data_IF_626682019305
#
_entry.id   IF_626682019305
#
_cell.length_a   1.000
_cell.length_b   1.000
_cell.length_c   1.000
_cell.angle_alpha   90.00
_cell.angle_beta   90.00
_cell.angle_gamma   90.00
#
_symmetry.space_group_name_H-M   'P 1'
#
loop_
_entity.id
_entity.type
_entity.pdbx_description
1 polymer ?
#
# COMPACT_ATOMS: atom_id res chain seq x y z
N UNK A 1 -27.11 -38.03 48.35
CA UNK A 1 -26.30 -36.77 47.91
C UNK A 1 -27.38 -35.44 47.98
N UNK A 2 -26.86 -34.47 48.51
CA UNK A 2 -28.02 -33.31 48.62
C UNK A 2 -28.19 -32.43 47.66
N UNK A 3 -29.79 -31.77 47.41
CA UNK A 3 -29.61 -30.57 46.36
C UNK A 3 -29.00 -29.60 46.66
N UNK A 4 -28.53 -29.17 47.77
CA UNK A 4 -27.60 -27.85 48.24
C UNK A 4 -26.40 -28.20 47.63
N UNK A 5 -25.82 -29.09 47.69
CA UNK A 5 -24.51 -29.91 47.01
C UNK A 5 -24.55 -30.25 45.45
N UNK A 6 -25.67 -30.27 44.47
CA UNK A 6 -25.95 -30.31 42.80
C UNK A 6 -25.91 -28.91 42.97
N UNK A 7 -26.66 -27.96 43.44
CA UNK A 7 -26.42 -26.97 43.23
C UNK A 7 -25.62 -25.61 43.02
N UNK A 8 -24.62 -25.76 44.56
CA UNK A 8 -23.09 -25.84 44.24
C UNK A 8 -22.28 -26.16 43.18
N UNK A 9 -22.06 -27.55 42.50
CA UNK A 9 -21.30 -27.67 42.27
C UNK A 9 -21.62 -27.46 40.47
N UNK A 10 -23.27 -27.22 40.29
CA UNK A 10 -23.32 -26.74 39.27
C UNK A 10 -22.83 -25.50 38.62
N UNK A 11 -23.28 -24.49 40.10
CA UNK A 11 -22.87 -22.96 39.98
C UNK A 11 -21.47 -22.62 39.65
N UNK A 12 -20.39 -23.57 40.55
CA UNK A 12 -19.12 -23.86 40.41
C UNK A 12 -18.76 -23.82 39.03
N UNK A 13 -19.30 -25.08 38.04
CA UNK A 13 -19.05 -25.79 36.89
C UNK A 13 -19.29 -24.51 35.85
N UNK A 14 -20.63 -23.49 36.01
CA UNK A 14 -20.89 -22.42 35.27
C UNK A 14 -19.57 -21.32 35.23
N UNK A 15 -19.54 -21.03 36.82
CA UNK A 15 -18.56 -19.81 36.56
C UNK A 15 -17.17 -19.99 35.91
N UNK A 16 -16.63 -21.44 36.17
CA UNK A 16 -15.51 -21.88 35.72
C UNK A 16 -15.64 -21.84 33.50
N UNK A 17 -16.92 -22.25 33.60
CA UNK A 17 -17.02 -21.88 32.24
C UNK A 17 -17.30 -20.89 31.56
N UNK A 18 -17.73 -19.95 32.13
CA UNK A 18 -17.97 -18.34 31.94
C UNK A 18 -16.49 -17.62 31.90
N UNK A 19 -15.34 -18.00 32.81
CA UNK A 19 -14.22 -17.76 32.83
C UNK A 19 -13.16 -18.05 31.91
N UNK A 20 -13.57 -19.34 31.36
CA UNK A 20 -12.98 -19.92 30.75
C UNK A 20 -13.17 -19.36 28.93
N UNK A 21 -14.68 -19.20 29.17
CA UNK A 21 -14.99 -18.77 27.18
C UNK A 21 -14.46 -17.08 27.41
N UNK A 22 -14.44 -16.52 28.68
CA UNK A 22 -13.82 -14.66 28.57
C UNK A 22 -12.46 -15.06 28.59
N UNK A 23 -11.18 -15.81 29.06
CA UNK A 23 -10.20 -16.14 28.87
C UNK A 23 -10.02 -16.52 27.50
N UNK A 24 -10.41 -17.25 26.89
CA UNK A 24 -10.22 -17.61 25.68
C UNK A 24 -10.35 -16.76 24.39
N UNK A 25 -11.92 -15.78 24.38
CA UNK A 25 -12.15 -14.67 23.73
C UNK A 25 -10.75 -13.67 23.82
N UNK A 26 -10.16 -13.77 25.02
CA UNK A 26 -8.87 -12.40 25.33
C UNK A 26 -8.07 -12.82 24.77
N UNK A 27 -7.39 -13.86 24.84
CA UNK A 27 -6.31 -15.14 24.09
C UNK A 27 -6.48 -14.66 22.86
N UNK A 28 -7.97 -15.11 22.34
CA UNK A 28 -7.79 -14.87 21.09
C UNK A 28 -7.88 -13.30 19.70
N UNK A 29 -8.80 -12.65 20.98
CA UNK A 29 -8.11 -11.02 20.90
C UNK A 29 -6.95 -10.41 20.74
N UNK A 30 -5.94 -11.13 21.70
CA UNK A 30 -4.79 -11.08 21.95
C UNK A 30 -4.03 -11.80 20.72
N UNK A 31 -4.10 -12.72 20.70
CA UNK A 31 -3.80 -13.69 19.15
C UNK A 31 -3.85 -12.65 17.97
N UNK A 32 -5.04 -12.34 17.70
CA UNK A 32 -5.17 -11.65 16.38
C UNK A 32 -4.47 -10.64 16.41
N UNK A 33 -4.77 -9.35 17.64
CA UNK A 33 -4.23 -8.66 17.76
C UNK A 33 -2.43 -8.30 17.34
N UNK A 34 -1.60 -9.60 18.27
CA UNK A 34 -0.28 -9.78 18.20
C UNK A 34 0.40 -10.08 17.12
N UNK A 35 -0.79 -11.07 15.73
CA UNK A 35 -0.45 -11.18 14.63
C UNK A 35 -0.84 -9.93 13.63
N UNK A 36 -1.44 -8.99 13.97
CA UNK A 36 -2.11 -7.51 12.94
C UNK A 36 -1.04 -7.01 13.44
N UNK A 37 -0.20 -6.42 14.67
CA UNK A 37 1.02 -6.21 15.12
C UNK A 37 2.08 -6.40 14.11
N UNK A 38 2.44 -7.88 14.05
CA UNK A 38 3.82 -8.13 13.39
C UNK A 38 3.48 -7.96 11.76
N UNK A 39 2.29 -8.44 10.71
CA UNK A 39 2.01 -7.89 9.85
C UNK A 39 2.53 -6.36 9.82
N UNK A 40 1.90 -5.32 10.50
CA UNK A 40 1.69 -3.81 10.55
C UNK A 40 3.58 -3.83 10.55
N UNK A 41 4.31 -3.98 11.29
CA UNK A 41 5.58 -4.20 11.48
C UNK A 41 6.46 -4.36 10.34
N UNK A 42 6.17 -5.21 9.71
CA UNK A 42 6.67 -6.26 8.30
C UNK A 42 6.68 -5.14 7.45
N UNK A 43 5.58 -4.86 6.88
CA UNK A 43 4.57 -3.65 6.32
C UNK A 43 5.28 -2.29 6.67
N UNK A 44 5.82 -1.75 8.18
CA UNK A 44 6.78 -0.36 8.43
C UNK A 44 8.52 -0.74 7.41
N UNK A 45 8.99 -2.01 7.98
CA UNK A 45 9.95 -2.35 7.06
C UNK A 45 10.17 -2.55 5.77
N UNK A 46 9.35 -2.91 4.96
CA UNK A 46 9.22 -2.93 3.60
C UNK A 46 9.36 -1.42 3.10
N UNK A 47 8.78 -0.95 3.66
CA UNK A 47 8.47 1.13 3.55
C UNK A 47 9.47 1.72 3.90
N UNK A 48 10.50 1.55 4.59
CA UNK A 48 11.75 1.61 5.46
C UNK A 48 12.93 1.54 4.21
N UNK A 49 12.86 0.25 3.85
CA UNK A 49 13.68 -0.35 2.42
C UNK A 49 13.74 0.32 1.56
N UNK A 50 12.08 0.54 0.60
CA UNK A 50 11.52 1.24 -0.09
C UNK A 50 11.94 2.83 -0.31
N UNK A 51 11.76 3.33 1.15
CA UNK A 51 12.15 5.04 1.15
C UNK A 51 13.51 5.49 1.24
N UNK A 52 14.41 4.13 1.46
CA UNK A 52 15.86 4.56 0.82
C UNK A 52 16.35 4.37 -0.40
N UNK A 53 15.55 3.19 -1.01
CA UNK A 53 15.56 3.05 -2.44
C UNK A 53 15.83 4.07 -3.22
N UNK A 54 13.96 5.09 -3.11
CA UNK A 54 13.60 6.30 -3.34
C UNK A 54 14.62 7.54 -3.43
N UNK A 55 15.34 7.10 -2.26
CA UNK A 55 16.09 8.27 -1.98
C UNK A 55 17.38 8.23 -2.20
N UNK A 56 18.04 7.28 -2.57
CA UNK A 56 19.41 6.67 -3.53
C UNK A 56 18.76 7.14 -5.54
N UNK A 57 17.78 6.43 -5.78
CA UNK A 57 17.11 6.80 -6.46
C UNK A 57 17.29 8.49 -7.35
N UNK A 58 16.85 9.26 -6.26
CA UNK A 58 16.75 10.71 -5.97
C UNK A 58 18.21 11.26 -6.45
N UNK A 59 18.86 10.56 -5.56
CA UNK A 59 20.16 11.32 -6.03
C UNK A 59 20.89 10.73 -6.91
N UNK A 60 21.07 9.92 -7.82
CA UNK A 60 21.32 9.50 -8.52
C UNK A 60 20.74 10.63 -10.07
N UNK A 61 19.40 10.57 -10.00
CA UNK A 61 18.98 11.25 -10.99
C UNK A 61 19.19 12.60 -10.98
N UNK A 62 19.01 13.14 -9.71
CA UNK A 62 19.48 14.75 -9.34
C UNK A 62 20.76 14.95 -9.45
N UNK A 63 21.91 14.12 -8.98
CA UNK A 63 23.45 14.30 -10.38
C UNK A 63 22.93 13.87 -11.85
N UNK A 64 22.55 13.09 -12.17
CA UNK A 64 22.47 13.31 -13.36
C UNK A 64 22.08 14.38 -15.15
N UNK A 65 21.02 14.99 -13.39
CA UNK A 65 20.29 16.38 -14.36
C UNK A 65 21.32 17.66 -14.06
N UNK A 66 22.37 17.84 -12.80
CA UNK A 66 23.19 18.36 -12.67
C UNK A 66 24.49 18.62 -13.87
N UNK A 67 24.51 17.28 -14.24
CA UNK A 67 25.87 16.88 -15.02
C UNK A 67 25.31 17.93 -16.47
N UNK A 68 23.84 17.30 -16.73
CA UNK A 68 23.45 17.54 -17.79
C UNK A 68 22.64 18.83 -18.15
N UNK A 69 23.01 19.92 -17.77
CA UNK A 69 22.28 21.25 -17.87
C UNK A 69 21.41 21.81 -19.39
N UNK A 70 21.68 21.40 -20.57
CA UNK A 70 21.19 21.26 -21.58
C UNK A 70 19.59 20.34 -21.75
N UNK A 71 18.50 21.48 -22.09
CA UNK A 71 17.02 20.48 -22.10
C UNK A 71 17.05 19.64 -23.11
N UNK A 72 17.07 18.71 -23.01
CA UNK A 72 17.21 17.31 -24.03
C UNK A 72 16.22 16.48 -23.41
N UNK A 73 16.06 15.45 -23.83
CA UNK A 73 14.80 14.31 -24.13
C UNK A 73 14.98 13.65 -22.80
N UNK A 74 16.14 12.89 -22.55
CA UNK A 74 16.85 12.48 -21.76
C UNK A 74 16.80 12.99 -20.27
N UNK A 75 17.23 14.23 -19.99
CA UNK A 75 16.78 15.58 -19.16
C UNK A 75 15.23 15.58 -18.29
N UNK A 76 14.44 15.71 -19.76
CA UNK A 76 12.85 16.04 -19.10
C UNK A 76 12.44 14.41 -19.08
N UNK A 77 12.82 13.62 -19.34
CA UNK A 77 12.54 11.77 -19.01
C UNK A 77 13.26 11.64 -17.09
N UNK A 78 14.62 12.17 -16.76
CA UNK A 78 14.77 12.30 -15.63
C UNK A 78 14.28 12.97 -14.90
N UNK A 79 13.82 14.43 -15.18
CA UNK A 79 13.05 15.09 -14.28
C UNK A 79 11.46 14.41 -13.89
N UNK A 80 10.78 13.77 -14.81
CA UNK A 80 9.51 13.24 -14.83
C UNK A 80 9.62 11.81 -13.94
N UNK A 81 11.10 11.43 -14.10
CA UNK A 81 11.33 9.87 -13.27
C UNK A 81 11.48 10.50 -11.54
N UNK A 82 12.24 11.99 -11.38
CA UNK A 82 12.64 12.57 -10.09
C UNK A 82 11.55 12.62 -9.63
N UNK A 83 10.34 13.23 -10.30
CA UNK A 83 9.40 13.75 -9.72
C UNK A 83 7.84 12.56 -8.67
N UNK A 84 8.03 11.93 -9.63
CA UNK A 84 8.06 10.39 -9.45
C UNK A 84 8.17 10.16 -7.83
N UNK A 85 9.46 9.97 -8.23
CA UNK A 85 10.62 8.94 -6.94
C UNK A 85 10.59 10.29 -5.28
N UNK A 86 9.97 11.46 -5.90
CA UNK A 86 10.23 12.29 -4.74
C UNK A 86 8.84 12.26 -4.38
N UNK A 87 7.74 11.98 -4.87
CA UNK A 87 6.29 11.59 -4.96
C UNK A 87 6.42 10.31 -3.80
N UNK A 88 7.04 9.01 -4.53
CA UNK A 88 7.00 8.05 -3.56
C UNK A 88 7.28 8.06 -2.38
N UNK A 89 8.82 8.71 -2.28
CA UNK A 89 9.35 9.00 -1.16
C UNK A 89 8.17 9.78 0.32
N UNK A 90 8.10 10.93 -0.51
CA UNK A 90 6.99 11.39 0.36
C UNK A 90 5.98 10.43 1.22
N UNK A 91 5.16 10.18 0.02
CA UNK A 91 3.96 9.31 0.36
C UNK A 91 4.50 8.37 1.53
N UNK A 92 5.56 7.06 1.07
CA UNK A 92 6.20 6.33 1.67
C UNK A 92 6.50 6.72 3.50
N UNK A 93 7.50 7.93 3.79
CA UNK A 93 7.47 8.70 4.81
C UNK A 93 6.21 9.08 5.42
N UNK A 94 4.87 9.25 4.94
CA UNK A 94 3.80 9.82 5.23
C UNK A 94 3.07 8.37 5.61
N UNK A 95 3.21 6.72 4.65
CA UNK A 95 2.84 6.00 5.42
C UNK A 95 3.62 5.46 7.18
N UNK A 96 5.30 5.24 6.87
CA UNK A 96 5.58 5.13 7.80
C UNK A 96 5.54 5.90 9.65
N UNK A 97 5.11 7.40 9.43
CA UNK A 97 4.56 7.93 10.07
C UNK A 97 3.08 7.80 10.76
N UNK A 98 2.53 7.33 9.76
CA UNK A 98 1.15 7.07 9.94
C UNK A 98 1.09 5.61 11.07
N UNK A 99 1.76 4.83 10.30
CA UNK A 99 2.19 3.44 11.02
C UNK A 99 2.60 3.57 12.30
N UNK A 100 3.81 4.21 12.73
CA UNK A 100 4.33 4.65 13.67
C UNK A 100 3.42 5.06 15.11
N UNK A 101 2.29 6.22 14.83
CA UNK A 101 1.48 6.95 15.25
C UNK A 101 0.01 5.62 15.75
N UNK A 102 -0.28 4.47 15.53
CA UNK A 102 -0.99 3.36 15.65
C UNK A 102 -1.33 2.93 16.97
N UNK A 103 -2.52 3.43 17.90
CA UNK A 103 -2.05 3.11 19.22
C UNK A 103 -3.29 1.91 19.40
N UNK A 104 -2.70 0.91 19.62
CA UNK A 104 -2.96 -0.26 19.88
C UNK A 104 -3.66 -0.21 21.31
N UNK A 105 -3.61 0.59 22.54
CA UNK A 105 -4.55 0.33 23.44
C UNK A 105 -5.53 1.12 23.61
N UNK A 106 -6.37 1.70 22.23
CA UNK A 106 -7.74 2.18 21.90
C UNK A 106 -8.22 1.23 21.46
N UNK A 107 -10.01 1.35 21.97
CA UNK A 107 -11.04 0.26 21.78
C UNK A 107 -10.83 0.06 20.04
N UNK A 108 -11.26 -1.66 20.03
CA UNK A 108 -11.28 -1.99 19.19
C UNK A 108 -11.48 -1.42 17.56
N UNK A 109 -12.60 -0.78 17.79
CA UNK A 109 -13.30 0.06 16.80
C UNK A 109 -12.66 0.95 16.15
N UNK A 110 -11.61 1.57 17.20
CA UNK A 110 -10.73 2.76 16.51
C UNK A 110 -9.71 2.12 15.97
N UNK A 111 -9.23 1.25 16.44
CA UNK A 111 -7.96 0.52 15.88
C UNK A 111 -8.34 0.15 14.22
N UNK A 112 -9.16 -0.31 14.11
CA UNK A 112 -9.80 -0.93 13.15
C UNK A 112 -10.41 0.49 12.15
N UNK A 113 -10.70 1.57 12.68
CA UNK A 113 -10.80 2.85 11.72
C UNK A 113 -9.25 3.56 10.97
N UNK A 114 -8.33 3.36 12.47
CA UNK A 114 -6.58 3.45 12.05
C UNK A 114 -6.62 3.52 10.81
N UNK A 115 -6.70 1.69 10.85
CA UNK A 115 -6.14 0.31 10.12
C UNK A 115 -6.59 0.64 8.57
N UNK A 116 -7.70 0.68 8.73
CA UNK A 116 -8.56 1.44 7.48
C UNK A 116 -7.99 2.64 6.33
N UNK A 117 -8.28 3.43 7.53
CA UNK A 117 -7.21 5.00 6.94
C UNK A 117 -5.72 4.11 6.07
N UNK A 118 -4.84 3.79 7.01
CA UNK A 118 -3.61 3.53 7.12
C UNK A 118 -3.87 2.58 5.22
N UNK A 119 -4.98 1.26 5.23
CA UNK A 119 -5.07 0.35 3.96
C UNK A 119 -5.83 1.57 2.61
N UNK A 120 -6.53 2.59 3.17
CA UNK A 120 -6.83 3.97 2.25
C UNK A 120 -5.67 4.46 1.85
N UNK A 121 -4.81 4.57 2.36
CA UNK A 121 -3.50 5.07 2.09
C UNK A 121 -2.72 4.65 1.04
N UNK A 122 -2.18 3.15 1.42
CA UNK A 122 -1.57 2.08 1.01
C UNK A 122 -2.03 2.25 -0.70
N UNK A 123 -3.03 2.29 -0.34
CA UNK A 123 -4.10 1.99 -2.22
C UNK A 123 -3.74 3.35 -3.06
N UNK A 124 -3.95 4.54 -2.36
CA UNK A 124 -3.70 6.03 -2.86
C UNK A 124 -2.26 5.56 -3.54
N UNK A 125 -1.31 5.63 -2.51
CA UNK A 125 0.13 5.26 -2.53
C UNK A 125 0.21 4.76 -3.98
N UNK A 126 -0.04 3.78 -4.27
CA UNK A 126 0.16 2.22 -5.03
C UNK A 126 -0.26 3.17 -6.14
N UNK A 127 -2.05 3.78 -6.32
CA UNK A 127 -2.81 4.20 -7.64
C UNK A 127 -1.54 5.57 -8.07
N UNK A 128 -0.77 6.48 -7.07
CA UNK A 128 0.22 6.93 -7.69
C UNK A 128 1.38 6.72 -8.44
N UNK A 129 1.91 5.72 -7.51
CA UNK A 129 2.84 5.46 -8.31
C UNK A 129 2.92 4.43 -9.12
N UNK A 130 1.92 4.03 -9.85
CA UNK A 130 1.00 3.26 -11.27
C UNK A 130 0.99 4.25 -12.00
N UNK A 131 0.69 5.52 -11.73
CA UNK A 131 0.74 6.32 -12.86
C UNK A 131 1.63 6.68 -13.23
N UNK A 132 2.72 6.39 -13.01
CA UNK A 132 4.03 6.30 -13.56
C UNK A 132 4.59 5.73 -14.32
N UNK A 133 3.63 4.00 -14.63
CA UNK A 133 3.49 3.10 -15.64
C UNK A 133 3.91 3.67 -16.95
N UNK A 134 2.85 4.88 -17.20
CA UNK A 134 3.17 4.95 -18.86
C UNK A 134 4.20 5.69 -19.46
N UNK A 135 5.07 5.98 -18.43
CA UNK A 135 6.00 6.29 -18.75
C UNK A 135 7.56 5.02 -18.62
N UNK A 136 7.07 3.77 -19.08
CA UNK A 136 8.19 2.91 -19.03
C UNK A 136 8.99 2.99 -19.78
N UNK A 137 9.42 3.66 -20.78
CA UNK A 137 10.29 3.90 -21.46
C UNK A 137 11.45 5.03 -20.75
N UNK A 138 10.93 6.01 -20.09
CA UNK A 138 12.05 6.70 -19.94
C UNK A 138 12.52 5.84 -18.54
N UNK A 139 12.40 4.85 -17.47
CA UNK A 139 12.77 3.90 -16.66
C UNK A 139 14.33 3.22 -17.80
N UNK A 140 13.80 2.36 -18.79
CA UNK A 140 14.89 1.87 -19.52
C UNK A 140 15.78 3.28 -20.04
N UNK A 141 15.62 4.13 -20.69
CA UNK A 141 16.58 4.94 -21.36
C UNK A 141 17.72 5.52 -20.35
N UNK A 142 16.80 6.30 -18.94
CA UNK A 142 17.26 6.98 -18.01
C UNK A 142 18.20 5.36 -17.26
N UNK A 143 17.45 4.58 -17.39
CA UNK A 143 18.30 3.15 -16.33
C UNK A 143 19.70 3.16 -16.96
N UNK A 144 19.73 3.03 -18.29
CA UNK A 144 20.87 2.42 -19.05
C UNK A 144 21.88 3.57 -19.18
N UNK A 145 21.52 4.99 -19.29
CA UNK A 145 22.35 6.08 -19.52
C UNK A 145 22.97 6.17 -18.11
N UNK A 146 22.57 6.04 -17.43
CA UNK A 146 22.37 6.70 -15.88
C UNK A 146 23.56 5.46 -14.98
N UNK A 147 23.24 4.12 -15.11
CA UNK A 147 23.97 2.58 -14.75
C UNK A 147 24.85 2.34 -15.94
N UNK A 148 24.66 2.80 -17.16
CA UNK A 148 25.91 1.79 -17.89
C UNK A 148 26.39 3.14 -19.44
N UNK A 149 26.00 4.11 -18.95
CA UNK A 149 26.29 5.18 -19.83
C UNK A 149 26.39 5.31 -21.16
N UNK A 150 25.55 4.44 -21.40
CA UNK A 150 24.67 4.03 -22.75
C UNK A 150 24.10 5.05 -22.80
N UNK A 151 23.76 6.02 -24.21
CA UNK A 151 23.01 6.72 -24.08
C UNK A 151 22.28 6.07 -25.59
N UNK A 152 20.81 5.48 -25.65
CA UNK A 152 19.93 4.24 -25.78
C UNK A 152 19.32 5.35 -26.71
N UNK A 153 19.01 6.95 -26.64
CA UNK A 153 18.04 7.82 -27.75
C UNK A 153 18.95 8.37 -28.24
N UNK A 154 20.35 7.79 -28.71
CA UNK A 154 21.04 8.07 -30.12
C UNK A 154 21.18 7.00 -30.95
N UNK A 155 20.49 5.96 -30.33
CA UNK A 155 20.59 4.61 -31.49
C UNK A 155 18.96 5.03 -31.63
N UNK A 156 18.18 5.35 -31.45
CA UNK A 156 16.16 5.35 -31.62
C UNK A 156 16.56 5.78 -33.14
N UNK A 157 15.78 4.88 -33.61
CA UNK A 157 15.26 5.21 -35.55
C UNK A 157 13.91 6.06 -35.29
N UNK A 158 13.49 7.13 -35.84
CA UNK A 158 12.32 7.78 -35.88
C UNK A 158 10.97 6.79 -35.57
N UNK A 159 10.58 5.72 -36.30
CA UNK A 159 9.74 5.16 -36.35
C UNK A 159 9.58 4.55 -34.45
N UNK A 160 10.48 3.95 -34.20
CA UNK A 160 10.72 3.90 -32.68
C UNK A 160 10.13 4.58 -31.56
N UNK A 161 10.62 6.22 -32.14
CA UNK A 161 10.03 7.01 -31.13
C UNK A 161 8.82 6.86 -31.24
N UNK A 162 7.95 7.23 -32.71
CA UNK A 162 6.72 7.46 -32.69
C UNK A 162 5.96 5.84 -32.07
N UNK A 163 6.46 5.03 -31.96
CA UNK A 163 6.02 3.87 -31.56
C UNK A 163 5.61 3.53 -30.15
N UNK A 164 6.81 4.37 -29.63
CA UNK A 164 6.98 4.38 -27.88
C UNK A 164 6.21 5.17 -27.60
N UNK A 165 6.17 6.79 -28.43
CA UNK A 165 5.23 7.59 -27.82
C UNK A 165 3.72 7.62 -27.78
N UNK A 166 3.29 6.55 -28.77
CA UNK A 166 2.19 6.16 -29.35
C UNK A 166 1.44 5.22 -27.92
N UNK A 167 2.45 4.26 -27.74
CA UNK A 167 2.35 3.21 -26.97
C UNK A 167 2.13 3.92 -25.56
N UNK A 168 2.63 5.12 -25.19
CA UNK A 168 2.52 5.71 -23.94
C UNK A 168 1.60 6.16 -23.39
N UNK A 169 0.89 6.59 -24.30
CA UNK A 169 -0.32 7.49 -24.34
C UNK A 169 -1.70 6.56 -24.36
N UNK A 170 -1.30 5.46 -25.21
CA UNK A 170 -2.85 4.30 -24.69
C UNK A 170 -2.63 3.68 -23.23
N UNK A 171 -1.06 3.43 -22.90
CA UNK A 171 -1.13 2.85 -21.96
C UNK A 171 -1.47 3.61 -20.39
N UNK A 172 -1.48 5.46 -20.87
CA UNK A 172 -1.55 6.32 -19.81
C UNK A 172 -3.42 6.56 -20.35
N UNK A 173 -4.04 6.20 -20.85
CA UNK A 173 -5.28 6.24 -21.16
C UNK A 173 -5.91 4.88 -20.45
N UNK A 174 -5.30 3.93 -20.39
CA UNK A 174 -5.62 2.30 -19.99
C UNK A 174 -5.16 2.37 -18.59
N UNK A 175 -3.87 2.97 -18.14
CA UNK A 175 -4.12 2.86 -16.64
C UNK A 175 -5.10 4.05 -16.05
N UNK A 176 -5.21 5.39 -16.31
CA UNK A 176 -6.63 6.16 -15.86
C UNK A 176 -7.73 5.46 -15.77
N UNK A 177 -8.25 4.51 -16.77
CA UNK A 177 -9.46 3.94 -16.68
C UNK A 177 -9.35 2.53 -16.01
N UNK A 178 -8.21 2.06 -15.57
CA UNK A 178 -8.31 1.14 -14.63
C UNK A 178 -8.17 1.86 -12.75
N UNK A 179 -7.28 2.78 -12.61
CA UNK A 179 -7.50 3.56 -11.84
C UNK A 179 -8.67 4.17 -11.26
N UNK A 180 -9.11 4.71 -12.15
CA UNK A 180 -10.44 5.19 -11.88
C UNK A 180 -11.68 4.50 -11.27
N UNK A 181 -11.27 2.88 -11.49
CA UNK A 181 -12.29 1.90 -11.18
C UNK A 181 -11.75 1.55 -10.06
N UNK A 182 -10.54 1.41 -9.52
CA UNK A 182 -9.70 1.05 -8.02
C UNK A 182 -9.88 1.78 -7.23
N UNK A 183 -10.93 1.74 -6.39
CA UNK A 183 -11.15 2.21 -5.52
C UNK A 183 -12.63 1.26 -3.98
N UNK A 184 -12.43 1.11 -3.00
CA UNK A 184 -13.45 0.76 -1.74
C UNK A 184 -14.67 0.87 -2.29
N UNK A 185 -14.93 1.38 -2.58
CA UNK A 185 -16.78 1.63 -3.21
C UNK A 185 -16.92 0.73 -4.49
N UNK A 186 -16.15 0.32 -5.24
CA UNK A 186 -15.96 -0.78 -6.51
C UNK A 186 -16.04 -2.35 -5.59
N UNK A 187 -15.38 -2.36 -4.49
CA UNK A 187 -14.96 -3.72 -3.69
C UNK A 187 -15.97 -4.56 -3.97
N UNK A 188 -17.16 -4.82 -4.56
CA UNK A 188 -18.50 -6.06 -5.03
C UNK A 188 -17.67 -6.30 -6.43
N UNK A 189 -16.74 -5.86 -7.27
CA UNK A 189 -16.26 -6.46 -8.36
C UNK A 189 -14.98 -7.31 -8.13
N UNK A 190 -15.14 -8.57 -8.46
CA UNK A 190 -14.29 -9.80 -8.10
C UNK A 190 -12.70 -9.21 -8.38
N UNK A 191 -12.41 -8.79 -9.59
CA UNK A 191 -10.51 -7.83 -10.00
C UNK A 191 -10.80 -6.89 -9.34
N UNK A 192 -11.41 -5.86 -9.10
CA UNK A 192 -11.24 -4.60 -8.14
C UNK A 192 -10.59 -5.07 -6.29
N UNK A 193 -11.71 -6.67 -5.83
CA UNK A 193 -11.39 -7.04 -4.63
C UNK A 193 -9.76 -8.00 -4.52
N UNK A 194 -9.73 -8.47 -5.70
CA UNK A 194 -8.24 -9.08 -6.19
C UNK A 194 -7.55 -8.40 -5.91
N UNK A 195 -6.89 -6.83 -6.57
CA UNK A 195 -6.13 -6.40 -6.61
C UNK A 195 -5.72 -5.19 -5.51
N UNK A 196 -7.07 -4.96 -4.99
CA UNK A 196 -6.39 -4.31 -3.34
C UNK A 196 -6.45 -5.22 -2.75
N UNK A 197 -7.22 -6.39 -2.46
CA UNK A 197 -6.27 -7.39 -1.68
C UNK A 197 -5.04 -8.03 -1.82
N UNK A 198 -4.46 -7.87 -3.02
CA UNK A 198 -2.75 -8.16 -3.23
C UNK A 198 -2.33 -6.89 -2.29
N UNK A 199 -2.35 -5.68 -2.98
CA UNK A 199 -1.86 -4.57 -2.68
C UNK A 199 -1.78 -4.41 -1.04
N UNK A 200 -3.11 -4.18 -0.45
CA UNK A 200 -2.72 -4.31 1.12
C UNK A 200 -2.94 -5.10 2.12
N UNK A 201 -3.12 -6.47 1.51
CA UNK A 201 -3.45 -7.47 2.27
C UNK A 201 -5.16 -8.16 2.41
N UNK A 202 -5.45 -9.37 2.08
CA UNK A 202 -6.67 -9.92 2.37
C UNK A 202 -7.08 -9.59 3.96
N UNK A 203 -6.49 -9.98 5.02
CA UNK A 203 -6.95 -9.66 6.20
C UNK A 203 -7.46 -7.81 6.46
N UNK A 204 -6.84 -7.74 5.73
CA UNK A 204 -6.49 -5.67 5.57
C UNK A 204 -7.73 -5.33 5.03
N UNK A 205 -8.39 -6.23 3.56
CA UNK A 205 -9.18 -5.84 2.87
C UNK A 205 -10.78 -5.99 3.58
N UNK A 206 -11.02 -7.64 4.22
CA UNK A 206 -12.01 -7.65 5.39
C UNK A 206 -12.31 -6.82 6.31
N UNK A 207 -11.47 -6.29 7.03
CA UNK A 207 -11.22 -4.89 7.68
C UNK A 207 -12.11 -3.70 6.93
N UNK A 208 -11.37 -3.27 5.74
CA UNK A 208 -11.84 -1.56 5.09
C UNK A 208 -13.70 -2.29 5.00
N UNK A 209 -13.67 -4.10 4.65
CA UNK A 209 -15.42 -4.00 3.95
C UNK A 209 -15.78 -3.85 4.96
N UNK A 210 -15.89 -4.45 6.26
CA UNK A 210 -16.80 -4.54 7.45
C UNK A 210 -16.96 -2.44 7.53
N UNK A 211 -16.13 -2.32 7.93
CA UNK A 211 -16.32 -0.73 8.38
C UNK A 211 -17.07 -0.01 7.04
N UNK A 212 -16.87 -0.50 5.92
CA UNK A 212 -17.10 0.16 4.58
C UNK A 212 -18.64 -0.59 4.76
N UNK A 213 -19.09 -1.38 5.21
CA UNK A 213 -20.65 -1.83 5.60
C UNK A 213 -21.49 -1.43 6.64
N UNK A 214 -21.01 -0.86 7.65
CA UNK A 214 -21.80 0.01 8.57
C UNK A 214 -21.67 1.08 8.04
N UNK A 215 -20.53 2.01 7.89
CA UNK A 215 -21.16 3.03 7.21
C UNK A 215 -21.75 3.62 6.35
N UNK A 216 -22.27 2.58 5.05
CA UNK A 216 -23.47 1.91 4.23
C UNK A 216 -24.37 2.10 4.60
N UNK A 217 -24.87 1.42 5.95
CA UNK A 217 -26.20 0.99 6.63
C UNK A 217 -26.26 2.04 7.81
N UNK A 218 -25.89 3.19 7.82
CA UNK A 218 -26.10 3.93 8.58
C UNK A 218 -26.48 5.91 8.07
N UNK A 219 -26.76 5.71 6.31
CA UNK A 219 -26.82 6.12 5.45
C UNK A 219 -28.03 6.48 4.88
#
# INVERSE_FOLDING_TARGET
MNLDNFKNTWQQQNSVNELAITINQSLLSETKLNKQMKELNTMKWARIIESAAFFFIILLLGQYIAKNVSVSAPVISALILAVFAIVGLAGNIGQIVHMANVDYAKPISQVQKDIYCLCSHKLQLTKLLFMSAPFYMAYVFIGFDVLFEIDLFAHLEQHMVWFYSVSSLLLLIATGCVLAKLNYTNIATPWVKCTIAFIVGERLVNIAQFINSIESTDS
#
